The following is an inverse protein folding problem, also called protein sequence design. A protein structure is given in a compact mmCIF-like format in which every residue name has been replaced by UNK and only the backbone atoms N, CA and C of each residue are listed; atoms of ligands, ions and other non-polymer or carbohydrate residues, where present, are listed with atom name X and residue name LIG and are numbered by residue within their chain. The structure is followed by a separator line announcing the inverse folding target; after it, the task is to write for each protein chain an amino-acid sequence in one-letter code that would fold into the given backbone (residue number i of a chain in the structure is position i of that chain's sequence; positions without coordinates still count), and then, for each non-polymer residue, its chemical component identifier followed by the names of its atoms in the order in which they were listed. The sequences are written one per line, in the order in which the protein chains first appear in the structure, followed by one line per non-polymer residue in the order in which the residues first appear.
data_IF_006882650272
#
_entry.id   IF_006882650272
#
_cell.length_a   1.000
_cell.length_b   1.000
_cell.length_c   1.000
_cell.angle_alpha   90.00
_cell.angle_beta   90.00
_cell.angle_gamma   90.00
#
_symmetry.space_group_name_H-M   'P 1'
#
loop_
_entity.id
_entity.type
_entity.pdbx_description
1 polymer ?
#
# COMPACT_ATOMS: atom_id res chain seq x y z
N UNK A 1 -10.68 -25.57 -41.10
CA UNK A 1 -9.79 -24.40 -41.26
C UNK A 1 -9.24 -24.10 -42.50
N UNK A 2 -9.20 -22.68 -42.70
CA UNK A 2 -8.35 -22.65 -44.38
C UNK A 2 -6.94 -22.43 -44.24
N UNK A 3 -6.41 -22.57 -45.54
CA UNK A 3 -5.31 -22.69 -45.95
C UNK A 3 -4.62 -20.99 -45.42
N UNK A 4 -5.38 -20.42 -45.59
CA UNK A 4 -5.39 -19.00 -45.21
C UNK A 4 -4.96 -18.30 -44.03
N UNK A 5 -4.99 -19.65 -42.91
CA UNK A 5 -4.28 -19.61 -42.02
C UNK A 5 -2.45 -19.62 -41.68
N UNK A 6 -2.40 -19.63 -42.67
CA UNK A 6 -0.61 -20.23 -43.09
C UNK A 6 -0.33 -18.91 -43.43
N UNK A 7 -0.83 -17.84 -43.82
CA UNK A 7 -0.59 -16.68 -44.48
C UNK A 7 -0.22 -15.53 -43.15
N UNK A 8 1.05 -15.01 -43.04
CA UNK A 8 1.25 -14.36 -41.71
C UNK A 8 0.53 -13.05 -41.93
N UNK A 9 0.30 -12.39 -41.06
CA UNK A 9 -0.67 -11.03 -40.82
C UNK A 9 -2.18 -11.35 -41.15
N UNK A 10 -2.80 -12.69 -41.53
CA UNK A 10 -3.91 -13.11 -41.92
C UNK A 10 -4.46 -13.34 -40.43
N UNK A 11 -5.91 -13.00 -40.00
CA UNK A 11 -6.52 -13.08 -38.77
C UNK A 11 -7.76 -12.75 -39.06
N UNK A 12 -9.41 -13.95 -38.43
CA UNK A 12 -10.27 -13.57 -38.47
C UNK A 12 -10.68 -13.24 -37.24
N UNK A 13 -10.03 -12.77 -36.15
CA UNK A 13 -9.69 -12.28 -34.31
C UNK A 13 -9.92 -11.17 -34.45
N UNK A 14 -11.43 -10.95 -34.09
CA UNK A 14 -11.82 -9.37 -33.87
C UNK A 14 -12.60 -9.34 -32.55
N UNK A 15 -12.09 -8.66 -31.46
CA UNK A 15 -12.40 -8.65 -30.64
C UNK A 15 -11.21 -8.92 -29.14
N UNK A 16 -11.43 -8.20 -27.96
CA UNK A 16 -10.81 -8.34 -26.58
C UNK A 16 -10.68 -8.87 -25.64
N UNK A 17 -10.82 -10.55 -26.45
CA UNK A 17 -10.74 -11.60 -25.33
C UNK A 17 -9.63 -12.48 -25.96
N UNK A 18 -9.07 -12.31 -26.87
CA UNK A 18 -8.52 -13.68 -27.93
C UNK A 18 -7.29 -13.31 -27.60
N UNK A 19 -6.88 -14.86 -27.68
CA UNK A 19 -5.71 -15.21 -27.28
C UNK A 19 -4.87 -14.71 -28.76
N UNK A 20 -3.30 -13.85 -29.01
CA UNK A 20 -2.74 -13.24 -30.25
C UNK A 20 -3.43 -12.41 -30.70
N UNK A 21 -2.70 -11.45 -31.56
CA UNK A 21 -3.16 -10.40 -32.63
C UNK A 21 -3.01 -10.16 -33.59
N UNK A 22 -1.60 -10.44 -34.44
CA UNK A 22 -1.45 -11.11 -35.57
C UNK A 22 -1.44 -11.35 -36.67
N UNK A 23 -2.11 -12.81 -36.29
CA UNK A 23 -2.52 -14.09 -37.25
C UNK A 23 -1.33 -14.73 -37.39
N UNK A 24 -0.29 -14.23 -36.56
CA UNK A 24 1.20 -15.52 -36.92
C UNK A 24 1.24 -16.72 -35.99
N UNK A 25 0.83 -16.45 -35.23
CA UNK A 25 0.82 -17.80 -34.11
C UNK A 25 0.73 -19.61 -34.29
N UNK A 26 0.25 -20.02 -35.70
CA UNK A 26 0.39 -21.17 -35.72
C UNK A 26 1.56 -21.19 -36.47
N UNK A 27 1.99 -20.53 -37.46
CA UNK A 27 3.01 -20.53 -38.34
C UNK A 27 4.25 -20.35 -37.42
N UNK A 28 4.94 -19.15 -36.45
CA UNK A 28 5.63 -19.64 -35.65
C UNK A 28 5.35 -20.88 -34.65
N UNK A 29 4.55 -21.13 -34.04
CA UNK A 29 4.82 -22.37 -33.35
C UNK A 29 4.85 -23.45 -34.52
N UNK A 30 4.32 -24.02 -35.51
CA UNK A 30 5.24 -24.76 -36.41
C UNK A 30 6.38 -24.56 -36.54
N UNK A 31 7.19 -23.27 -36.88
CA UNK A 31 8.47 -23.25 -37.03
C UNK A 31 9.60 -23.47 -35.61
N UNK A 32 8.72 -23.34 -34.33
CA UNK A 32 9.06 -23.61 -32.90
C UNK A 32 9.44 -25.09 -33.15
N UNK A 33 8.27 -25.91 -33.51
CA UNK A 33 8.09 -27.28 -33.28
C UNK A 33 9.42 -27.97 -33.65
N UNK A 34 9.29 -27.58 -35.39
CA UNK A 34 10.44 -28.30 -35.83
C UNK A 34 11.79 -28.00 -35.84
N UNK A 35 12.23 -26.55 -35.24
CA UNK A 35 13.40 -26.26 -34.41
C UNK A 35 13.71 -27.09 -33.47
N UNK A 36 12.75 -27.40 -32.68
CA UNK A 36 12.80 -28.19 -31.19
C UNK A 36 12.74 -29.74 -31.57
N UNK A 37 13.02 -30.01 -32.77
CA UNK A 37 12.84 -31.28 -33.86
C UNK A 37 11.61 -32.06 -32.96
N UNK A 38 10.82 -31.59 -32.69
CA UNK A 38 9.24 -32.20 -32.58
C UNK A 38 8.32 -32.81 -33.43
N UNK A 39 8.12 -33.82 -33.79
CA UNK A 39 7.02 -34.27 -34.56
C UNK A 39 5.72 -33.72 -34.81
N UNK A 40 5.67 -32.48 -35.22
CA UNK A 40 3.76 -32.35 -35.21
C UNK A 40 3.12 -32.33 -36.60
N UNK A 41 2.31 -32.34 -36.13
CA UNK A 41 0.71 -32.75 -37.39
C UNK A 41 -0.45 -31.50 -37.17
N UNK A 42 -1.00 -31.25 -37.82
CA UNK A 42 -2.18 -30.34 -38.01
C UNK A 42 -3.15 -31.43 -38.86
N UNK A 43 -3.71 -31.66 -38.30
CA UNK A 43 -4.65 -32.79 -39.13
C UNK A 43 -6.25 -31.53 -38.99
N UNK A 44 -6.88 -31.26 -40.14
CA UNK A 44 -7.85 -30.43 -40.58
C UNK A 44 -9.24 -31.64 -40.97
N UNK A 45 -10.30 -31.26 -40.88
CA UNK A 45 -11.03 -32.29 -41.72
C UNK A 45 -10.88 -32.77 -43.18
N UNK A 46 -10.18 -32.47 -44.01
CA UNK A 46 -9.54 -32.63 -45.04
C UNK A 46 -8.64 -32.96 -45.28
N UNK A 47 -7.23 -32.63 -44.70
CA UNK A 47 -5.80 -32.17 -44.81
C UNK A 47 -5.10 -32.65 -43.79
N UNK A 48 -3.82 -33.31 -43.82
CA UNK A 48 -2.83 -33.15 -42.87
C UNK A 48 -1.05 -32.52 -43.24
N UNK A 49 -0.93 -31.65 -42.38
CA UNK A 49 -0.35 -30.72 -42.44
C UNK A 49 0.77 -30.76 -41.58
N UNK A 50 1.73 -31.25 -42.39
CA UNK A 50 3.53 -31.60 -42.04
C UNK A 50 4.37 -30.57 -42.01
N UNK A 51 4.76 -30.00 -40.93
CA UNK A 51 5.96 -28.33 -41.26
C UNK A 51 6.85 -29.11 -40.71
N UNK A 52 7.83 -28.47 -41.95
CA UNK A 52 9.32 -29.40 -41.91
C UNK A 52 10.76 -27.97 -42.33
N UNK A 53 11.75 -28.59 -41.94
CA UNK A 53 12.63 -27.32 -42.63
C UNK A 53 13.18 -27.83 -43.64
N UNK A 54 13.48 -27.09 -44.81
CA UNK A 54 13.69 -27.54 -46.33
C UNK A 54 14.48 -26.00 -46.98
N UNK A 55 15.92 -26.99 -47.43
CA UNK A 55 16.73 -25.81 -48.22
C UNK A 55 16.24 -25.25 -49.40
N UNK A 56 15.99 -23.94 -49.82
CA UNK A 56 14.99 -23.99 -50.94
C UNK A 56 16.11 -23.02 -52.18
N UNK A 57 16.00 -23.40 -53.28
CA UNK A 57 17.04 -22.60 -54.40
C UNK A 57 16.40 -21.67 -54.74
N UNK A 58 14.90 -21.47 -54.59
CA UNK A 58 14.65 -20.09 -55.25
C UNK A 58 14.33 -19.10 -54.24
N UNK A 59 14.69 -19.38 -52.57
CA UNK A 59 15.43 -18.14 -51.47
C UNK A 59 16.71 -18.42 -51.64
N UNK A 60 17.70 -19.01 -52.49
CA UNK A 60 19.39 -18.90 -52.17
C UNK A 60 20.29 -20.24 -51.55
N UNK A 61 19.05 -21.14 -51.47
CA UNK A 61 19.23 -22.59 -50.90
C UNK A 61 19.03 -21.93 -49.58
N UNK A 62 18.81 -21.14 -48.67
CA UNK A 62 17.93 -20.65 -47.54
C UNK A 62 17.32 -21.58 -46.75
N UNK A 63 17.37 -21.57 -45.52
CA UNK A 63 16.35 -23.15 -44.58
C UNK A 63 15.21 -22.13 -44.68
N UNK A 64 14.12 -22.76 -45.03
CA UNK A 64 12.40 -22.13 -44.65
C UNK A 64 11.96 -23.24 -44.34
N UNK A 65 10.71 -22.83 -43.81
CA UNK A 65 9.22 -23.95 -42.99
C UNK A 65 8.70 -23.55 -44.33
N UNK A 66 8.55 -25.15 -44.58
CA UNK A 66 7.64 -25.80 -45.40
C UNK A 66 6.77 -26.37 -44.74
N UNK A 67 5.36 -26.32 -45.21
CA UNK A 67 4.20 -27.30 -44.89
C UNK A 67 3.68 -27.74 -46.10
N UNK A 68 3.84 -29.05 -45.60
CA UNK A 68 3.62 -30.47 -46.71
C UNK A 68 2.36 -31.08 -46.33
N UNK A 69 1.49 -30.63 -47.60
CA UNK A 69 0.01 -30.78 -47.44
C UNK A 69 -0.66 -32.20 -47.74
N UNK A 70 -1.06 -33.11 -47.52
CA UNK A 70 -1.73 -33.97 -47.75
C UNK A 70 -3.64 -34.45 -47.41
N UNK A 71 -3.60 -34.54 -48.71
CA UNK A 71 -5.40 -34.46 -48.91
C UNK A 71 -5.55 -35.85 -47.87
N UNK A 72 -6.41 -36.30 -46.99
CA UNK A 72 -7.32 -37.08 -46.41
C UNK A 72 -8.13 -38.08 -46.74
N UNK A 73 -8.18 -39.48 -46.89
CA UNK A 73 -9.30 -40.12 -47.46
C UNK A 73 -10.85 -39.88 -46.79
N UNK A 74 -11.54 -39.23 -47.88
CA UNK A 74 -13.14 -39.11 -47.60
C UNK A 74 -13.70 -40.11 -46.58
N UNK A 75 -13.38 -41.17 -45.73
CA UNK A 75 -13.82 -42.26 -45.18
C UNK A 75 -13.22 -41.68 -43.69
N UNK A 76 -12.08 -40.43 -43.31
CA UNK A 76 -11.68 -40.32 -42.39
C UNK A 76 -12.03 -38.61 -42.57
N UNK A 77 -12.77 -38.45 -42.46
CA UNK A 77 -13.62 -36.94 -41.95
C UNK A 77 -13.82 -37.00 -40.29
N UNK A 78 -12.61 -35.74 -39.67
CA UNK A 78 -12.88 -35.07 -38.40
C UNK A 78 -13.79 -33.78 -38.73
N UNK A 79 -14.94 -33.22 -37.71
CA UNK A 79 -15.35 -32.24 -37.43
C UNK A 79 -14.74 -31.46 -36.43
N UNK A 80 -13.32 -31.54 -36.15
CA UNK A 80 -12.65 -30.61 -35.28
C UNK A 80 -10.82 -30.55 -35.62
N UNK A 81 -10.11 -29.89 -35.58
CA UNK A 81 -8.84 -29.77 -35.89
C UNK A 81 -8.20 -29.90 -34.89
N UNK A 82 -7.15 -31.02 -35.60
CA UNK A 82 -6.97 -31.92 -34.37
C UNK A 82 -5.23 -31.29 -34.52
N UNK A 83 -4.19 -31.00 -33.35
CA UNK A 83 -2.67 -30.70 -33.76
C UNK A 83 -1.71 -31.81 -32.70
N UNK A 84 -1.41 -32.64 -33.65
CA UNK A 84 -0.57 -33.37 -32.47
C UNK A 84 0.86 -33.24 -32.59
N UNK A 85 1.30 -33.57 -31.65
CA UNK A 85 3.14 -33.15 -31.26
C UNK A 85 3.17 -34.37 -30.78
N UNK A 86 4.56 -34.97 -31.08
CA UNK A 86 5.06 -36.48 -30.29
C UNK A 86 6.14 -34.99 -29.20
N UNK A 87 5.61 -35.85 -28.15
CA UNK A 87 6.84 -35.44 -27.08
C UNK A 87 6.71 -36.45 -26.39
N UNK A 88 8.17 -36.93 -25.48
CA UNK A 88 7.71 -37.36 -23.89
C UNK A 88 7.00 -37.06 -22.77
N UNK A 89 6.78 -38.27 -21.98
CA UNK A 89 6.25 -38.26 -20.86
C UNK A 89 6.31 -36.62 -19.71
N UNK A 90 8.04 -36.93 -19.35
CA UNK A 90 8.19 -35.42 -19.19
C UNK A 90 8.26 -34.13 -19.31
N UNK A 91 8.63 -34.04 -20.90
CA UNK A 91 8.15 -33.03 -21.68
C UNK A 91 6.96 -32.11 -21.49
N UNK A 92 5.80 -33.40 -21.54
CA UNK A 92 3.96 -32.95 -21.74
C UNK A 92 4.22 -32.56 -20.23
N UNK A 93 4.47 -33.54 -19.09
CA UNK A 93 4.47 -33.29 -17.65
C UNK A 93 4.88 -31.63 -17.54
N UNK A 94 5.95 -30.88 -17.78
CA UNK A 94 6.10 -29.79 -17.62
C UNK A 94 5.73 -28.85 -18.01
N UNK A 95 5.00 -29.10 -19.58
CA UNK A 95 4.21 -28.23 -20.20
C UNK A 95 2.81 -28.31 -19.79
N UNK A 96 2.64 -29.18 -19.67
CA UNK A 96 0.89 -29.07 -18.89
C UNK A 96 1.05 -28.15 -17.53
N UNK A 97 2.32 -28.28 -16.82
CA UNK A 97 2.39 -27.33 -15.72
C UNK A 97 2.50 -25.68 -15.80
N UNK A 98 2.36 -25.36 -17.07
CA UNK A 98 2.65 -24.22 -17.50
C UNK A 98 1.61 -23.94 -17.89
N UNK A 99 0.19 -24.40 -18.03
CA UNK A 99 -1.07 -23.68 -18.57
C UNK A 99 -1.77 -24.23 -17.34
N UNK A 100 -2.89 -23.31 -16.52
CA UNK A 100 -3.69 -23.26 -15.60
C UNK A 100 -5.07 -23.73 -16.05
N UNK A 101 -5.33 -23.90 -17.51
CA UNK A 101 -6.19 -24.57 -17.66
C UNK A 101 -6.18 -26.36 -17.98
N UNK A 102 -4.79 -26.61 -17.80
CA UNK A 102 -4.99 -27.99 -17.93
C UNK A 102 -4.25 -28.77 -16.50
N UNK A 103 -3.67 -28.02 -15.06
CA UNK A 103 -3.76 -28.34 -14.00
C UNK A 103 -4.13 -26.59 -13.45
N UNK A 104 -5.23 -26.56 -13.10
CA UNK A 104 -5.98 -26.13 -12.17
C UNK A 104 -5.52 -25.82 -11.07
N UNK A 105 -5.46 -24.56 -10.52
CA UNK A 105 -5.30 -24.80 -9.06
C UNK A 105 -6.01 -25.10 -7.84
N UNK A 106 -6.02 -25.36 -7.03
CA UNK A 106 -7.08 -26.17 -5.85
C UNK A 106 -7.19 -24.88 -5.27
N UNK A 107 -6.18 -24.11 -4.78
CA UNK A 107 -6.54 -22.87 -3.86
C UNK A 107 -7.00 -21.45 -4.83
N UNK A 108 -7.21 -20.86 -5.22
CA UNK A 108 -7.19 -19.26 -6.19
C UNK A 108 -8.50 -18.81 -5.50
N UNK A 109 -8.42 -17.20 -5.84
CA UNK A 109 -9.47 -16.28 -5.87
C UNK A 109 -9.35 -15.73 -6.80
N UNK A 110 -10.45 -15.55 -7.76
CA UNK A 110 -10.92 -14.68 -8.82
C UNK A 110 -11.58 -13.88 -9.12
N UNK A 111 -10.80 -12.39 -9.79
CA UNK A 111 -11.05 -11.13 -9.87
C UNK A 111 -11.38 -10.90 -11.48
N UNK A 112 -12.13 -9.47 -11.16
CA UNK A 112 -12.01 -9.08 -12.73
C UNK A 112 -11.19 -8.96 -13.32
N UNK A 113 -9.97 -8.54 -12.39
CA UNK A 113 -8.57 -8.27 -12.84
C UNK A 113 -7.18 -9.23 -13.05
N UNK A 114 -7.47 -10.20 -12.27
CA UNK A 114 -6.86 -11.46 -12.02
C UNK A 114 -7.52 -12.28 -11.70
N UNK A 115 -6.58 -13.37 -11.29
CA UNK A 115 -6.63 -14.82 -9.83
C UNK A 115 -5.20 -14.73 -9.33
N UNK A 116 -5.41 -14.71 -7.82
CA UNK A 116 -4.36 -15.17 -6.93
C UNK A 116 -4.28 -16.62 -6.65
N UNK A 117 -3.30 -16.77 -6.87
CA UNK A 117 -2.83 -18.63 -6.90
C UNK A 117 -2.07 -18.60 -5.64
N UNK A 118 -2.59 -19.58 -4.64
CA UNK A 118 -2.35 -19.92 -3.59
C UNK A 118 -2.09 -20.84 -3.02
N UNK A 119 -1.73 -22.04 -4.38
CA UNK A 119 -0.73 -23.82 -4.15
C UNK A 119 0.52 -23.07 -4.21
N UNK A 120 1.72 -23.67 -3.34
CA UNK A 120 2.63 -23.85 -3.17
C UNK A 120 4.03 -23.68 -4.48
N UNK A 121 3.15 -24.63 -5.36
CA UNK A 121 3.78 -24.91 -7.02
C UNK A 121 3.41 -23.20 -7.65
N UNK A 122 2.33 -22.39 -7.42
CA UNK A 122 2.41 -21.53 -8.08
C UNK A 122 3.19 -19.98 -7.76
N UNK A 123 3.35 -20.14 -6.50
CA UNK A 123 4.22 -19.17 -5.84
C UNK A 123 5.13 -18.37 -6.73
N UNK A 124 5.27 -17.03 -6.16
CA UNK A 124 5.91 -16.46 -7.80
C UNK A 124 5.98 -16.02 -9.12
N UNK A 125 4.60 -17.74 -9.27
CA UNK A 125 4.65 -17.32 -10.76
C UNK A 125 3.90 -16.62 -11.18
N UNK A 126 3.85 -15.92 -12.85
CA UNK A 126 3.07 -14.94 -13.51
C UNK A 126 2.58 -15.69 -14.83
N UNK A 127 1.33 -16.05 -14.57
CA UNK A 127 0.35 -16.24 -15.88
C UNK A 127 -0.15 -15.27 -16.51
N UNK A 128 -0.28 -15.22 -17.65
CA UNK A 128 -1.33 -14.27 -18.57
C UNK A 128 -2.72 -15.27 -19.04
N UNK A 129 -3.91 -14.77 -18.67
CA UNK A 129 -4.64 -16.14 -18.85
C UNK A 129 -4.93 -17.01 -18.95
N UNK A 130 -4.14 -17.72 -18.01
CA UNK A 130 -4.01 -19.28 -17.77
C UNK A 130 -2.49 -19.37 -18.46
N UNK A 131 -1.79 -18.66 -19.19
CA UNK A 131 -0.83 -19.40 -19.60
C UNK A 131 1.11 -18.99 -18.70
N UNK A 132 1.32 -19.93 -18.30
CA UNK A 132 2.77 -19.19 -17.59
C UNK A 132 3.68 -18.46 -18.47
N UNK A 133 3.91 -17.01 -17.96
CA UNK A 133 4.92 -15.89 -18.67
C UNK A 133 6.13 -16.22 -17.88
N UNK A 134 6.31 -16.05 -16.96
CA UNK A 134 7.78 -15.79 -16.22
C UNK A 134 7.47 -15.87 -14.23
N UNK A 135 8.92 -16.13 -13.77
CA UNK A 135 8.76 -16.12 -11.71
C UNK A 135 8.93 -14.70 -11.93
N UNK A 136 8.16 -14.25 -10.58
CA UNK A 136 8.94 -12.78 -9.91
C UNK A 136 10.48 -13.26 -9.69
N UNK A 137 10.94 -11.58 -9.70
CA UNK A 137 12.77 -11.81 -8.93
C UNK A 137 12.43 -11.69 -7.60
N UNK A 138 11.30 -10.98 -7.09
CA UNK A 138 11.29 -10.60 -5.69
C UNK A 138 10.50 -12.03 -4.65
N UNK A 139 10.67 -11.83 -3.76
CA UNK A 139 10.20 -13.55 -3.11
C UNK A 139 8.64 -13.18 -2.92
N UNK A 140 7.83 -13.80 -3.27
CA UNK A 140 6.59 -13.83 -3.29
C UNK A 140 5.79 -14.60 -2.39
N UNK A 141 4.57 -14.07 -1.96
CA UNK A 141 3.62 -15.24 -1.28
C UNK A 141 2.61 -15.54 -2.12
N UNK A 142 2.09 -15.11 -3.21
CA UNK A 142 0.97 -15.49 -4.75
C UNK A 142 1.88 -15.56 -5.55
N UNK A 143 1.02 -16.57 -6.00
CA UNK A 143 1.30 -16.49 -8.11
C UNK A 143 -0.02 -15.59 -8.43
N UNK A 144 -0.04 -15.20 -9.42
CA UNK A 144 -1.07 -14.43 -10.04
C UNK A 144 -1.03 -14.66 -11.58
N UNK A 145 -2.23 -14.84 -11.80
CA UNK A 145 -3.23 -14.69 -13.32
C UNK A 145 -3.66 -13.58 -13.86
N UNK A 146 -2.90 -12.58 -14.74
CA UNK A 146 -3.88 -11.25 -15.21
C UNK A 146 -4.48 -11.58 -16.26
N UNK A 147 -5.70 -10.74 -16.11
CA UNK A 147 -6.91 -11.16 -16.77
C UNK A 147 -6.49 -10.33 -18.23
N UNK A 148 -6.08 -8.95 -17.91
CA UNK A 148 -5.22 -8.09 -19.32
C UNK A 148 -3.95 -7.28 -18.34
N UNK A 149 -3.15 -7.80 -19.00
CA UNK A 149 -1.54 -7.60 -19.14
C UNK A 149 -0.76 -7.20 -20.34
N UNK A 150 0.26 -6.02 -20.47
CA UNK A 150 0.81 -5.93 -21.61
C UNK A 150 2.42 -7.07 -21.35
N UNK A 151 2.25 -7.58 -22.25
CA UNK A 151 3.54 -8.57 -22.60
C UNK A 151 4.48 -7.82 -23.93
N UNK A 152 5.69 -8.21 -23.71
CA UNK A 152 6.71 -7.67 -24.34
C UNK A 152 6.08 -8.85 -26.01
N UNK A 153 6.57 -8.01 -27.07
CA UNK A 153 6.88 -9.10 -28.21
C UNK A 153 6.82 -10.49 -28.03
N UNK A 154 7.85 -10.78 -27.60
CA UNK A 154 8.38 -12.14 -26.64
C UNK A 154 7.51 -13.05 -26.09
N UNK A 155 6.60 -12.06 -25.69
CA UNK A 155 5.50 -12.71 -24.03
C UNK A 155 6.41 -13.68 -23.25
N UNK A 156 7.63 -13.00 -23.22
CA UNK A 156 8.53 -13.53 -22.14
C UNK A 156 9.01 -12.59 -20.60
N UNK A 157 7.88 -11.27 -21.07
CA UNK A 157 8.31 -10.31 -19.82
C UNK A 157 7.12 -9.66 -19.57
N UNK A 158 6.91 -9.08 -18.16
CA UNK A 158 5.60 -8.48 -17.81
C UNK A 158 6.38 -6.98 -17.56
N UNK A 159 5.82 -6.15 -18.05
CA UNK A 159 6.09 -4.58 -17.69
C UNK A 159 5.63 -4.67 -15.70
N UNK A 160 6.70 -4.39 -15.29
CA UNK A 160 7.21 -4.45 -13.63
C UNK A 160 5.49 -3.49 -12.96
N UNK A 161 5.84 -2.29 -13.67
CA UNK A 161 5.13 -1.43 -12.88
C UNK A 161 3.37 -1.45 -13.19
N UNK A 162 3.33 -2.24 -14.46
CA UNK A 162 1.80 -2.69 -14.22
C UNK A 162 1.59 -3.77 -13.94
N UNK A 163 2.53 -4.84 -13.38
CA UNK A 163 2.35 -5.94 -12.65
C UNK A 163 2.13 -5.45 -11.25
N UNK A 164 2.84 -4.94 -10.54
CA UNK A 164 2.58 -4.42 -9.05
C UNK A 164 1.82 -3.60 -9.01
N UNK A 165 1.17 -2.68 -9.64
CA UNK A 165 -0.39 -2.13 -9.92
C UNK A 165 -1.37 -2.86 -9.87
N UNK A 166 -1.74 -4.44 -10.62
CA UNK A 166 -2.77 -5.16 -11.00
C UNK A 166 -2.55 -5.96 -10.00
N UNK A 167 -1.42 -6.31 -8.98
CA UNK A 167 -1.86 -7.09 -7.96
C UNK A 167 -2.00 -6.73 -7.41
N UNK A 168 -1.73 -5.45 -6.51
CA UNK A 168 -2.75 -4.56 -5.76
C UNK A 168 -4.06 -4.88 -5.88
N UNK A 169 -4.32 -4.36 -6.78
CA UNK A 169 -5.80 -4.50 -7.33
C UNK A 169 -6.73 -5.90 -7.21
N UNK A 170 -5.97 -6.72 -7.11
CA UNK A 170 -6.69 -8.10 -7.24
C UNK A 170 -6.48 -8.45 -5.34
N UNK A 171 -5.48 -8.52 -5.25
CA UNK A 171 -5.60 -8.15 -3.55
C UNK A 171 -6.30 -7.77 -2.78
N UNK A 172 -6.75 -6.41 -3.20
CA UNK A 172 -7.59 -5.29 -2.55
C UNK A 172 -9.19 -5.89 -2.55
N UNK A 173 -9.42 -6.40 -3.89
CA UNK A 173 -10.74 -7.12 -4.46
C UNK A 173 -11.04 -8.05 -3.57
N UNK A 174 -9.78 -9.44 -2.99
CA UNK A 174 -9.69 -10.35 -2.55
C UNK A 174 -9.69 -10.31 -0.89
N UNK A 175 -9.43 -9.21 -0.66
CA UNK A 175 -9.85 -8.54 1.01
C UNK A 175 -10.96 -8.38 1.39
N UNK A 176 -11.70 -7.42 0.00
CA UNK A 176 -13.10 -7.14 0.12
C UNK A 176 -13.87 -8.22 0.17
N UNK A 177 -13.58 -9.06 -0.52
CA UNK A 177 -14.46 -10.37 -0.79
C UNK A 177 -14.14 -11.74 -0.11
N UNK A 178 -13.10 -12.18 -0.07
CA UNK A 178 -13.03 -12.91 0.87
C UNK A 178 -11.80 -13.21 2.10
N UNK A 179 -12.23 -11.53 3.06
CA UNK A 179 -11.29 -11.31 3.78
C UNK A 179 -11.09 -12.74 4.91
N UNK A 180 -11.29 -13.78 5.21
CA UNK A 180 -11.21 -14.58 6.27
C UNK A 180 -10.16 -15.51 5.55
N UNK A 181 -9.32 -15.26 4.06
CA UNK A 181 -8.96 -15.74 3.70
C UNK A 181 -7.79 -15.21 3.07
N UNK A 182 -7.73 -13.69 3.17
CA UNK A 182 -6.61 -12.80 2.65
C UNK A 182 -6.23 -11.82 4.19
N UNK A 183 -6.73 -11.64 4.92
CA UNK A 183 -6.24 -10.72 6.07
C UNK A 183 -5.17 -10.97 6.33
N UNK A 184 -4.76 -12.15 7.10
CA UNK A 184 -4.43 -12.61 7.73
C UNK A 184 -2.37 -12.37 7.04
N UNK A 185 -2.79 -12.83 5.94
CA UNK A 185 -1.34 -13.43 4.67
C UNK A 185 -1.17 -11.72 4.72
N UNK A 186 -2.38 -10.84 3.93
CA UNK A 186 -1.70 -9.62 3.75
C UNK A 186 -0.99 -8.71 4.62
N UNK A 187 -1.92 -9.05 5.82
CA UNK A 187 -1.03 -8.00 7.09
C UNK A 187 0.31 -8.55 7.47
N UNK A 188 0.78 -10.06 7.09
CA UNK A 188 2.12 -10.92 7.25
C UNK A 188 2.97 -10.39 6.24
N UNK A 189 2.44 -9.72 4.67
CA UNK A 189 2.94 -8.98 3.42
C UNK A 189 3.40 -7.65 3.90
N UNK A 190 2.64 -6.99 4.61
CA UNK A 190 2.87 -5.46 4.28
C UNK A 190 3.52 -5.35 5.71
N UNK A 191 3.43 -6.39 7.25
CA UNK A 191 4.39 -6.19 8.30
C UNK A 191 6.16 -6.86 7.69
N UNK A 192 6.25 -7.32 6.36
CA UNK A 192 7.25 -7.60 6.03
C UNK A 192 8.34 -6.69 4.32
N UNK A 193 6.95 -5.89 4.26
CA UNK A 193 7.07 -4.83 2.89
C UNK A 193 7.49 -5.38 1.74
N UNK A 194 6.51 -6.83 1.61
CA UNK A 194 6.47 -7.00 0.15
C UNK A 194 6.19 -6.45 -0.83
N UNK A 195 6.48 -6.40 -2.30
CA UNK A 195 6.64 -6.20 -3.55
C UNK A 195 4.70 -6.18 -3.77
N UNK A 196 4.44 -7.10 -3.69
CA UNK A 196 3.29 -7.57 -3.67
C UNK A 196 2.09 -6.36 -2.83
N UNK A 197 2.35 -5.67 -2.17
CA UNK A 197 1.65 -4.74 -1.19
C UNK A 197 1.88 -3.50 -1.53
N UNK A 198 2.91 -3.21 -2.29
CA UNK A 198 3.47 -1.91 -2.33
C UNK A 198 2.61 -0.68 -2.56
N UNK A 199 1.44 -0.87 -3.85
CA UNK A 199 0.67 -0.33 -3.79
C UNK A 199 -0.78 -0.81 -3.47
N UNK A 200 -1.04 -1.16 -2.28
CA UNK A 200 -2.15 -1.75 -2.22
C UNK A 200 -2.83 -0.08 -1.28
N UNK A 201 -1.96 0.72 -0.34
CA UNK A 201 -3.12 1.92 0.02
C UNK A 201 -3.28 2.52 -0.72
N UNK A 202 -3.52 2.38 -1.92
CA UNK A 202 -4.19 3.16 -3.18
C UNK A 202 -5.62 2.60 -2.96
N UNK A 203 -5.58 1.31 -2.52
CA UNK A 203 -6.89 0.69 -2.73
C UNK A 203 -7.99 0.47 -1.42
N UNK A 204 -7.25 1.13 -0.56
CA UNK A 204 -7.68 0.67 1.17
C UNK A 204 -7.86 2.80 1.68
N UNK A 205 -9.43 3.10 1.65
CA UNK A 205 -9.82 4.07 1.75
C UNK A 205 -10.50 4.07 3.33
N UNK A 206 -10.46 5.22 3.73
CA UNK A 206 -10.84 4.76 5.16
C UNK A 206 -11.82 4.26 6.10
N UNK A 207 -12.73 4.23 4.67
CA UNK A 207 -14.12 3.30 4.97
C UNK A 207 -14.27 1.95 4.94
N UNK A 208 -13.22 1.79 4.20
CA UNK A 208 -12.83 0.13 3.64
C UNK A 208 -13.35 -0.94 4.49
N UNK A 209 -13.94 -1.76 4.58
CA UNK A 209 -13.87 -2.92 5.50
C UNK A 209 -13.02 -3.29 4.94
N UNK A 210 -12.14 -3.64 4.69
CA UNK A 210 -10.80 -4.07 4.61
C UNK A 210 -9.96 -3.39 5.29
N UNK A 211 -9.75 -2.50 5.33
CA UNK A 211 -8.84 -1.72 6.13
C UNK A 211 -9.46 -1.71 7.99
N UNK A 212 -10.75 -2.44 8.23
CA UNK A 212 -11.12 -1.72 9.23
C UNK A 212 -10.34 -3.89 9.76
N UNK A 213 -10.91 -4.57 9.24
CA UNK A 213 -10.36 -5.88 9.57
C UNK A 213 -8.80 -6.07 9.63
N UNK A 214 -8.30 -5.19 8.61
CA UNK A 214 -6.58 -4.93 8.96
C UNK A 214 -6.34 -4.02 10.17
N UNK A 215 -6.98 -3.19 11.00
CA UNK A 215 -6.94 -2.93 12.17
C UNK A 215 -7.41 -3.63 13.26
N UNK A 216 -8.65 -4.40 13.15
CA UNK A 216 -8.49 -5.49 13.84
C UNK A 216 -8.02 -6.33 14.17
N UNK A 217 -7.22 -6.90 13.23
CA UNK A 217 -6.03 -7.85 13.05
C UNK A 217 -4.65 -7.26 13.56
N UNK A 218 -4.28 -5.83 13.79
CA UNK A 218 -3.88 -4.85 14.59
C UNK A 218 -3.56 -5.32 15.81
N UNK A 219 -5.11 -4.91 16.24
CA UNK A 219 -5.14 -4.70 17.50
C UNK A 219 -5.12 -6.21 18.30
N UNK A 220 -5.39 -7.18 17.50
CA UNK A 220 -5.52 -8.62 17.61
C UNK A 220 -4.36 -9.15 18.00
N UNK A 221 -3.05 -8.67 17.61
CA UNK A 221 -1.69 -9.19 17.59
C UNK A 221 -0.83 -8.20 18.44
N UNK A 222 -1.58 -7.17 18.38
CA UNK A 222 -0.60 -6.17 19.59
C UNK A 222 -1.35 -5.95 20.72
N UNK A 223 -2.48 -5.88 20.80
CA UNK A 223 -3.39 -5.23 22.13
C UNK A 223 -4.05 -4.31 21.90
N UNK A 224 -5.20 -4.03 22.63
CA UNK A 224 -6.21 -3.00 22.38
C UNK A 224 -5.27 -1.55 22.47
N UNK A 225 -5.80 -0.44 21.80
CA UNK A 225 -5.01 1.27 22.15
C UNK A 225 -3.81 0.99 21.41
N UNK A 226 -3.32 0.10 20.97
CA UNK A 226 -1.70 0.21 20.22
C UNK A 226 -1.70 1.25 18.91
N UNK A 227 -0.82 1.73 18.87
CA UNK A 227 -1.10 2.47 17.68
C UNK A 227 0.66 2.21 16.55
N UNK A 228 0.24 1.68 15.72
CA UNK A 228 1.37 1.76 14.58
C UNK A 228 2.21 3.13 14.04
N UNK A 229 3.43 2.73 14.06
CA UNK A 229 4.92 4.02 13.93
C UNK A 229 5.50 3.21 12.97
N UNK A 230 6.28 4.20 11.88
CA UNK A 230 6.99 3.34 11.45
C UNK A 230 8.09 3.67 12.06
N UNK A 231 8.65 3.99 12.82
CA UNK A 231 10.09 3.82 13.77
C UNK A 231 10.08 3.88 14.98
N UNK A 232 11.33 3.82 15.48
CA UNK A 232 11.48 3.79 17.33
C UNK A 232 11.68 5.19 17.54
N UNK A 233 11.68 5.90 16.76
CA UNK A 233 11.75 7.64 17.91
C UNK A 233 9.91 8.10 17.42
N UNK A 234 9.44 7.54 16.97
CA UNK A 234 7.62 7.61 16.67
C UNK A 234 7.21 6.85 18.29
N UNK A 235 7.91 5.28 18.23
CA UNK A 235 6.80 5.02 19.68
C UNK A 235 7.69 5.27 20.47
N UNK A 236 8.73 5.75 20.68
CA UNK A 236 9.53 6.43 22.40
C UNK A 236 8.59 7.83 22.59
N UNK A 237 8.04 8.54 21.63
CA UNK A 237 7.84 9.35 21.87
C UNK A 237 6.16 9.48 22.24
N UNK A 238 5.59 8.57 21.78
CA UNK A 238 4.01 8.04 22.03
C UNK A 238 4.01 7.77 23.57
N UNK A 239 4.78 6.79 23.76
CA UNK A 239 5.14 6.25 25.14
C UNK A 239 5.20 7.09 26.35
N UNK A 240 5.79 8.24 25.49
CA UNK A 240 6.40 9.29 27.21
C UNK A 240 4.52 10.35 27.36
N UNK A 241 3.46 9.83 26.29
CA UNK A 241 2.10 10.52 26.81
C UNK A 241 1.86 8.94 26.95
N UNK A 242 1.88 7.59 27.31
CA UNK A 242 1.22 7.66 27.60
C UNK A 242 0.55 6.22 27.15
N UNK A 243 0.89 6.37 25.67
CA UNK A 243 -0.38 5.20 24.25
C UNK A 243 1.38 4.28 24.50
N UNK A 244 0.92 2.77 23.63
CA UNK A 244 1.93 1.97 23.09
C UNK A 244 2.33 2.15 21.55
N UNK A 245 3.25 2.52 21.14
CA UNK A 245 3.41 2.71 19.95
C UNK A 245 3.80 1.31 19.65
N UNK A 246 3.53 0.78 18.14
CA UNK A 246 3.83 -0.36 17.84
C UNK A 246 4.69 -0.32 16.42
N UNK A 247 5.79 -0.52 16.21
CA UNK A 247 7.15 0.02 14.90
C UNK A 247 6.72 -1.45 14.01
N UNK A 248 6.27 -0.87 12.81
CA UNK A 248 5.51 -1.87 12.24
C UNK A 248 6.28 -1.29 10.58
N UNK A 249 6.15 -2.18 9.41
CA UNK A 249 6.67 -1.52 8.31
C UNK A 249 5.97 -0.38 7.89
N UNK A 250 6.93 0.10 6.93
CA UNK A 250 6.20 2.14 6.50
C UNK A 250 4.68 2.09 5.99
N UNK A 251 4.41 0.95 4.75
CA UNK A 251 3.65 0.51 4.53
C UNK A 251 2.36 -0.19 5.19
N UNK A 252 2.11 -0.33 6.11
CA UNK A 252 1.34 -0.91 6.95
C UNK A 252 1.03 0.19 7.72
N UNK A 253 1.93 1.28 8.07
CA UNK A 253 1.93 2.13 9.31
C UNK A 253 1.15 3.11 8.42
N UNK A 254 1.54 3.71 7.19
CA UNK A 254 0.48 4.71 6.51
C UNK A 254 -1.19 4.28 6.20
N UNK A 255 -1.19 2.78 6.10
CA UNK A 255 -2.37 1.77 5.65
C UNK A 255 -3.76 2.46 7.09
N UNK A 256 -2.78 1.87 8.29
CA UNK A 256 -3.69 1.60 9.73
C UNK A 256 -3.75 3.17 10.27
N UNK A 257 -2.77 4.12 9.62
CA UNK A 257 -3.05 5.52 10.13
C UNK A 257 -4.25 6.16 9.87
N UNK A 258 -4.50 6.18 8.77
CA UNK A 258 -6.07 6.30 8.16
C UNK A 258 -7.59 5.99 9.17
N UNK A 259 -7.12 5.14 9.66
CA UNK A 259 -8.25 4.70 10.60
C UNK A 259 -8.22 5.14 11.73
N UNK A 260 -6.64 4.93 12.33
CA UNK A 260 -6.78 5.09 13.79
C UNK A 260 -5.83 6.89 13.67
N UNK A 261 -5.71 7.47 13.24
CA UNK A 261 -5.42 8.53 13.21
C UNK A 261 -3.67 8.46 12.94
N UNK A 262 -3.01 9.63 12.21
CA UNK A 262 -1.48 9.94 11.97
C UNK A 262 -1.23 9.93 13.18
N UNK A 263 0.23 10.18 13.22
CA UNK A 263 1.50 10.21 14.31
C UNK A 263 0.87 11.74 15.14
N UNK A 264 1.37 12.15 14.24
CA UNK A 264 1.23 13.93 14.63
C UNK A 264 -0.13 13.92 14.79
N UNK A 265 -1.39 13.75 14.31
CA UNK A 265 -2.15 14.40 14.84
C UNK A 265 -2.43 13.54 16.51
N UNK A 266 -2.34 12.81 16.68
CA UNK A 266 -2.78 12.03 18.24
C UNK A 266 -1.46 12.73 18.74
N UNK A 267 -0.44 13.10 18.20
CA UNK A 267 0.34 13.55 19.09
C UNK A 267 0.31 14.86 19.27
N UNK A 268 -0.50 16.01 18.76
CA UNK A 268 -1.32 17.05 18.93
C UNK A 268 -2.26 16.79 19.72
N UNK A 269 -3.21 15.44 19.65
CA UNK A 269 -4.33 15.85 20.96
C UNK A 269 -3.78 15.40 22.19
N UNK A 270 -2.58 14.63 22.39
CA UNK A 270 -2.23 14.19 23.58
C UNK A 270 -1.48 15.00 24.10
N UNK A 271 -0.80 15.84 23.71
CA UNK A 271 -0.33 17.19 24.34
C UNK A 271 -1.35 18.14 24.96
N UNK A 272 -2.49 17.98 24.08
CA UNK A 272 -3.95 18.83 24.79
C UNK A 272 -4.58 18.38 25.60
N UNK A 273 -4.70 17.07 26.35
CA UNK A 273 -5.32 15.95 27.37
C UNK A 273 -4.37 16.92 28.56
N UNK A 274 -5.45 18.12 28.81
CA UNK A 274 -6.16 18.34 30.45
C UNK A 274 -6.64 17.03 31.13
N UNK A 275 -6.46 16.71 32.66
CA UNK A 275 -6.53 16.08 33.16
C UNK A 275 -7.96 16.59 34.12
N UNK A 276 -8.11 17.87 34.38
CA UNK A 276 -8.95 18.46 34.91
C UNK A 276 -9.03 19.99 35.10
N UNK A 277 -9.80 20.86 34.80
CA UNK A 277 -10.08 22.10 34.90
C UNK A 277 -10.84 22.81 36.00
N UNK A 278 -10.36 23.57 36.62
CA UNK A 278 -10.40 24.58 37.45
C UNK A 278 -11.39 25.47 37.26
N UNK A 279 -12.52 25.84 38.12
CA UNK A 279 -13.50 27.14 38.19
C UNK A 279 -12.77 27.98 39.34
N UNK A 280 -12.71 29.55 39.19
CA UNK A 280 -12.26 30.62 39.85
C UNK A 280 -12.93 29.85 41.07
N UNK A 281 -13.74 29.52 41.75
CA UNK A 281 -14.77 29.14 42.63
C UNK A 281 -13.74 27.88 43.62
N UNK A 282 -12.96 27.05 43.12
CA UNK A 282 -12.13 25.68 43.34
C UNK A 282 -10.75 26.12 43.24
N UNK A 283 -10.61 27.02 43.25
CA UNK A 283 -9.36 27.82 43.65
C UNK A 283 -9.04 28.16 45.33
N UNK A 284 -8.11 28.31 45.88
CA UNK A 284 -7.83 28.41 47.19
C UNK A 284 -7.93 30.03 46.98
N UNK A 285 -8.09 30.83 48.42
CA UNK A 285 -7.61 32.04 49.02
C UNK A 285 -6.07 32.86 48.13
N UNK A 286 -5.26 32.17 48.94
CA UNK A 286 -4.42 31.96 48.09
C UNK A 286 -3.81 31.83 46.90
N UNK A 287 -4.04 30.66 45.78
CA UNK A 287 -4.16 30.46 44.64
C UNK A 287 -5.12 31.36 43.88
N UNK A 288 -5.73 31.85 44.15
CA UNK A 288 -6.82 33.11 43.76
C UNK A 288 -6.06 34.49 43.78
N UNK A 289 -5.11 34.79 44.76
CA UNK A 289 -4.52 36.24 45.35
C UNK A 289 -3.17 35.90 44.02
N UNK A 290 -2.45 34.84 43.87
CA UNK A 290 -1.37 34.79 43.16
C UNK A 290 -1.86 35.11 42.05
N UNK A 291 -3.30 33.97 41.01
CA UNK A 291 -3.63 34.40 39.87
C UNK A 291 -3.98 35.65 39.46
N UNK A 292 -4.62 36.85 40.02
CA UNK A 292 -4.54 38.13 40.45
C UNK A 292 -3.56 38.77 40.23
N UNK A 293 -2.62 38.94 40.59
CA UNK A 293 -1.69 39.74 41.38
C UNK A 293 -0.98 39.33 39.85
N UNK A 294 -0.84 38.35 39.35
CA UNK A 294 -0.05 38.05 38.13
C UNK A 294 -0.49 38.48 36.59
N UNK A 295 -1.79 38.31 36.62
CA UNK A 295 -2.65 39.32 35.33
C UNK A 295 -2.63 40.91 35.76
N UNK A 296 -2.83 41.24 37.22
CA UNK A 296 -2.46 42.88 37.42
C UNK A 296 -1.09 43.49 37.09
N UNK A 297 0.00 42.92 37.14
CA UNK A 297 0.93 42.91 36.43
C UNK A 297 1.35 43.04 35.10
N UNK A 298 0.82 41.81 34.29
CA UNK A 298 0.49 42.40 32.75
C UNK A 298 -0.18 43.71 32.62
N UNK A 299 -1.16 43.58 33.52
CA UNK A 299 -2.28 44.99 32.64
C UNK A 299 -1.60 46.06 32.89
N UNK A 300 -0.87 46.33 34.14
CA UNK A 300 0.02 47.03 34.10
C UNK A 300 1.24 47.97 33.11
N UNK A 301 1.31 46.76 32.25
CA UNK A 301 2.46 47.10 30.91
C UNK A 301 1.54 46.79 29.21
N UNK A 302 0.17 46.92 29.46
CA UNK A 302 -0.81 46.96 28.57
C UNK A 302 -1.13 45.43 27.85
N UNK A 303 -1.01 44.47 28.73
CA UNK A 303 -1.26 43.05 28.52
C UNK A 303 -2.43 42.44 29.12
N UNK A 304 -4.13 42.70 27.94
CA UNK A 304 -5.26 42.56 28.86
C UNK A 304 -6.02 42.07 28.19
N UNK A 305 -7.37 41.52 28.83
CA UNK A 305 -7.99 40.32 28.08
C UNK A 305 -7.51 38.54 28.00
N UNK A 306 -6.79 38.48 29.23
CA UNK A 306 -6.30 37.26 29.29
C UNK A 306 -7.40 36.27 29.44
N UNK A 307 -7.20 34.63 28.38
CA UNK A 307 -8.02 33.92 28.63
C UNK A 307 -7.30 33.00 29.37
N UNK A 308 -7.42 33.07 30.61
CA UNK A 308 -6.52 32.07 31.47
C UNK A 308 -7.61 30.69 32.10
N UNK A 309 -7.09 29.58 32.06
CA UNK A 309 -7.94 28.49 33.12
C UNK A 309 -6.64 27.93 33.95
N UNK A 310 -7.18 27.31 34.70
CA UNK A 310 -6.04 26.71 35.69
C UNK A 310 -6.67 25.22 35.18
N UNK A 311 -5.62 24.28 35.16
CA UNK A 311 -5.48 22.51 34.95
C UNK A 311 -4.54 22.06 35.78
N UNK A 312 -4.87 20.31 35.92
CA UNK A 312 -4.31 19.29 35.97
C UNK A 312 -4.04 19.21 34.59
N UNK A 313 -2.40 18.63 34.20
CA UNK A 313 -2.49 17.97 33.12
C UNK A 313 -1.60 16.46 33.24
N UNK A 314 -1.21 15.83 32.91
CA UNK A 314 -1.30 14.24 32.75
C UNK A 314 -0.08 13.98 32.81
N UNK A 315 1.00 15.17 32.63
CA UNK A 315 2.38 15.08 32.78
C UNK A 315 2.70 16.14 33.68
N UNK A 316 3.57 15.97 34.71
CA UNK A 316 4.59 16.45 36.08
C UNK A 316 5.02 17.73 35.36
N UNK A 317 5.77 17.32 34.10
CA UNK A 317 6.61 18.70 33.53
C UNK A 317 6.47 19.50 32.54
N UNK A 318 4.84 19.63 32.81
CA UNK A 318 4.12 20.48 31.54
C UNK A 318 3.38 21.56 32.97
N UNK A 319 4.26 22.82 32.85
CA UNK A 319 3.47 24.14 33.30
C UNK A 319 2.74 24.78 32.93
N UNK A 320 2.84 24.75 31.90
CA UNK A 320 1.44 25.64 30.81
C UNK A 320 1.22 25.10 29.22
N UNK A 321 -0.16 25.57 28.65
CA UNK A 321 -0.23 25.47 27.28
C UNK A 321 -0.87 26.41 26.74
N UNK A 322 -0.31 27.44 25.76
CA UNK A 322 -1.21 28.05 24.94
C UNK A 322 -1.81 27.91 23.57
N UNK A 323 -3.11 27.70 22.96
CA UNK A 323 -3.21 27.40 22.09
C UNK A 323 -3.82 28.74 21.17
N UNK A 324 -2.64 28.36 20.24
CA UNK A 324 -2.56 30.05 18.86
C UNK A 324 -3.57 29.90 18.28
N UNK A 325 -4.65 29.06 17.61
CA UNK A 325 -5.99 29.47 17.35
C UNK A 325 -6.92 30.31 17.79
N UNK A 326 -7.61 30.20 19.25
CA UNK A 326 -8.39 30.86 19.88
C UNK A 326 -7.69 31.47 21.64
N UNK A 327 -6.56 31.76 21.71
CA UNK A 327 -6.17 32.94 22.20
C UNK A 327 -5.88 32.27 23.97
N UNK A 328 -6.36 30.93 23.83
CA UNK A 328 -6.78 30.34 25.39
C UNK A 328 -5.16 29.97 26.32
N UNK A 329 -5.37 29.81 27.07
CA UNK A 329 -3.75 29.71 27.96
C UNK A 329 -4.24 28.61 29.31
N UNK A 330 -3.82 27.69 29.20
CA UNK A 330 -3.94 26.74 30.49
C UNK A 330 -2.60 26.81 31.47
N UNK A 331 -2.89 26.99 32.23
CA UNK A 331 -1.63 26.85 33.57
C UNK A 331 -1.62 25.72 34.41
N UNK A 332 -0.70 25.38 34.84
CA UNK A 332 -0.98 24.01 36.17
C UNK A 332 -1.18 24.72 37.18
N UNK A 333 -2.10 23.94 37.99
CA UNK A 333 -2.51 24.43 39.22
C UNK A 333 -1.38 24.61 40.45
N UNK A 334 -0.57 23.43 40.18
CA UNK A 334 0.85 23.45 41.49
C UNK A 334 1.31 24.55 40.92
N UNK A 335 1.46 25.26 40.37
CA UNK A 335 2.21 26.55 39.76
C UNK A 335 1.62 27.48 40.58
N UNK A 336 0.57 27.88 41.11
CA UNK A 336 0.04 28.68 41.65
C UNK A 336 0.23 28.94 43.33
N UNK A 337 0.72 27.84 43.63
CA UNK A 337 1.59 28.04 45.01
C UNK A 337 2.87 28.64 45.35
N UNK A 338 3.68 29.46 43.68
CA UNK A 338 4.69 30.03 44.08
C UNK A 338 4.00 31.21 43.10
N UNK A 339 3.72 32.20 43.51
CA UNK A 339 3.18 33.48 42.49
C UNK A 339 4.17 33.54 41.68
N UNK A 340 5.75 33.90 41.44
CA UNK A 340 6.81 33.87 40.81
C UNK A 340 7.02 33.02 39.70
N UNK A 341 6.83 31.51 40.50
CA UNK A 341 6.66 30.99 39.36
C UNK A 341 5.31 30.84 38.37
N UNK A 342 4.26 30.97 38.75
CA UNK A 342 3.00 31.12 37.95
C UNK A 342 2.78 32.25 36.93
N UNK A 343 3.40 33.62 37.83
CA UNK A 343 3.95 34.42 36.85
C UNK A 343 4.83 34.47 35.54
N UNK A 344 5.75 33.28 35.86
CA UNK A 344 6.82 32.89 34.80
C UNK A 344 6.16 32.08 33.65
N UNK A 345 5.05 31.50 34.28
CA UNK A 345 4.86 30.45 33.40
C UNK A 345 3.69 30.77 32.62
N UNK A 346 2.79 32.05 32.88
CA UNK A 346 2.32 32.59 32.32
C UNK A 346 2.53 33.83 31.41
N UNK A 347 3.79 34.42 31.69
CA UNK A 347 4.57 35.01 30.65
C UNK A 347 5.15 34.13 29.59
N UNK A 348 5.61 32.75 29.73
CA UNK A 348 5.96 32.29 28.96
C UNK A 348 4.80 31.97 27.60
N UNK A 349 3.85 31.41 28.57
CA UNK A 349 2.21 31.27 27.36
C UNK A 349 1.93 32.42 26.89
N UNK A 350 1.92 33.59 26.98
CA UNK A 350 1.32 34.87 26.85
C UNK A 350 1.86 34.74 25.51
N UNK A 351 3.76 34.84 25.46
CA UNK A 351 4.63 34.74 24.68
C UNK A 351 4.27 34.74 23.17
N UNK A 352 3.42 33.10 23.80
CA UNK A 352 2.82 31.88 22.11
C UNK A 352 1.57 33.04 21.82
N UNK A 353 1.01 33.36 22.57
CA UNK A 353 -0.58 33.69 22.00
C UNK A 353 -0.30 35.19 21.52
N UNK A 354 0.86 35.86 21.91
CA UNK A 354 1.16 37.51 20.84
C UNK A 354 2.02 37.12 19.34
N UNK A 355 2.54 36.11 19.59
CA UNK A 355 3.76 35.97 18.48
C UNK A 355 3.61 34.98 17.28
N UNK A 356 2.59 33.90 18.24
CA UNK A 356 2.04 32.59 17.08
C UNK A 356 3.43 31.86 16.72
N UNK A 357 4.71 32.15 17.61
CA UNK A 357 5.50 31.19 17.76
C UNK A 357 5.77 30.36 18.16
N UNK A 358 6.50 28.86 17.92
CA UNK A 358 7.08 27.87 18.80
C UNK A 358 8.11 28.24 19.96
N UNK A 359 8.35 27.44 20.92
CA UNK A 359 9.41 27.12 21.76
C UNK A 359 10.48 27.06 21.19
N UNK A 360 11.45 28.57 21.38
CA UNK A 360 12.85 28.66 21.60
C UNK A 360 12.77 28.98 19.52
N UNK A 361 12.00 29.73 19.26
CA UNK A 361 11.95 30.51 17.98
C UNK A 361 12.50 32.15 18.68
N UNK A 362 13.79 32.37 18.10
CA UNK A 362 14.11 34.01 18.05
C UNK A 362 12.50 35.16 18.47
N UNK A 363 11.59 35.17 18.00
CA UNK A 363 10.47 35.69 17.95
C UNK A 363 10.47 35.63 19.27
N UNK A 364 9.71 34.13 19.88
CA UNK A 364 9.20 33.90 21.21
C UNK A 364 10.04 34.54 22.33
N UNK A 365 11.47 34.13 22.09
CA UNK A 365 12.07 34.22 23.26
C UNK A 365 12.46 35.90 23.39
N UNK A 366 12.82 36.92 22.32
CA UNK A 366 12.63 38.06 22.13
C UNK A 366 11.55 38.70 23.01
N UNK A 367 10.24 38.47 22.60
CA UNK A 367 9.08 38.39 23.38
C UNK A 367 9.17 38.13 24.83
N UNK A 368 9.18 37.43 25.27
CA UNK A 368 9.49 36.90 26.58
C UNK A 368 10.39 37.92 27.62
N UNK A 369 11.54 38.37 27.00
CA UNK A 369 12.31 39.00 27.45
C UNK A 369 11.72 40.55 27.21
N UNK A 370 11.24 40.92 26.43
CA UNK A 370 10.79 41.97 26.02
C UNK A 370 9.43 42.47 27.10
N UNK A 371 8.49 41.55 27.32
CA UNK A 371 7.40 41.29 28.63
C UNK A 371 8.09 41.61 29.79
N UNK A 372 9.39 41.04 30.21
CA UNK A 372 10.37 41.16 31.41
C UNK A 372 10.64 42.61 31.66
N UNK A 373 11.47 42.99 30.60
CA UNK A 373 11.97 44.32 30.39
C UNK A 373 10.56 45.08 30.94
N UNK A 374 9.30 45.22 30.24
CA UNK A 374 8.44 46.00 30.62
C UNK A 374 8.10 45.72 31.83
N UNK A 375 7.66 44.68 32.52
CA UNK A 375 7.26 44.07 33.86
C UNK A 375 8.66 45.11 34.84
N UNK A 376 9.81 44.74 34.44
CA UNK A 376 10.63 45.78 35.74
C UNK A 376 10.46 46.71 35.90
N UNK A 377 10.67 47.49 34.40
CA UNK A 377 10.11 48.84 34.44
C UNK A 377 9.23 50.00 35.51
N UNK A 378 8.16 49.11 35.10
CA UNK A 378 6.57 48.99 36.08
C UNK A 378 6.86 49.05 37.11
N UNK A 379 7.70 47.81 37.64
CA UNK A 379 8.16 47.89 39.14
C UNK A 379 9.07 49.06 39.93
N UNK A 380 9.24 49.68 39.35
CA UNK A 380 10.53 50.70 39.87
C UNK A 380 10.04 52.42 39.12
N UNK A 381 8.62 52.44 39.13
CA UNK A 381 7.95 53.78 38.81
C UNK A 381 6.79 53.59 39.94
#
# INVERSE_FOLDING_TARGET
MDRKVLLLGQTSKEGRGLRGHFGEGLNLAMLAAVRAENDMQVITSTEIWTPLLESRAEYGNETVLVVNIKKRKRTQTTEHVTVRIKMTVEEWAELESRFLFLNPPKKAFTSHQGTVLMDEKHVGCYYSKGIFVTRSQNAMQFGYDFSNIELDRDRRMIDPWNAEYTMANILGEAMAQKPEMFISHVFDMLSSDSAETKNLKYHMSKDSEALKLLTNEFERRNGDGALPVSNMSESREIEHYGRRGVVVGTNLAEILQKQVGTFQAIQQELKLQTVKRYSWSELSDDEQSSMLWAEERLREIGIENLNVTIADFTRDDIQGLASLNDGKIEIRRADLSDRFVYLTTLVHEVSHTLEQAKDGEHEHVAKIEEIWCKLYRAQNK
#
